data_IF_695158263429
#
_entry.id   IF_695158263429
#
_cell.length_a   1.000
_cell.length_b   1.000
_cell.length_c   1.000
_cell.angle_alpha   90.00
_cell.angle_beta   90.00
_cell.angle_gamma   90.00
#
_symmetry.space_group_name_H-M   'P 1'
#
loop_
_entity.id
_entity.type
_entity.pdbx_description
1 polymer ?
#
# COMPACT_ATOMS: atom_id res chain seq x y z
N UNK A 1 53.62 -45.43 6.87
CA UNK A 1 52.97 -44.77 7.20
C UNK A 1 52.74 -43.31 6.01
N UNK A 2 51.71 -43.58 4.87
CA UNK A 2 51.87 -42.82 3.57
C UNK A 2 50.41 -43.13 3.03
N UNK A 3 49.49 -44.40 3.20
CA UNK A 3 48.19 -44.63 2.76
C UNK A 3 46.79 -43.87 3.39
N UNK A 4 46.99 -43.39 4.95
CA UNK A 4 46.16 -42.37 5.35
C UNK A 4 45.70 -41.67 5.40
N UNK A 5 46.31 -40.30 4.76
CA UNK A 5 46.24 -39.29 4.44
C UNK A 5 45.42 -38.40 2.73
N UNK A 6 45.83 -39.90 2.33
CA UNK A 6 44.55 -39.13 0.96
C UNK A 6 43.23 -39.31 1.16
N UNK A 7 42.65 -40.37 2.33
CA UNK A 7 41.31 -40.95 2.65
C UNK A 7 40.43 -39.69 3.35
N UNK A 8 41.16 -38.72 3.83
CA UNK A 8 40.94 -37.45 4.89
C UNK A 8 40.34 -36.18 3.61
N UNK A 9 40.92 -36.39 2.54
CA UNK A 9 40.66 -35.26 2.00
C UNK A 9 40.09 -35.62 0.79
N UNK A 10 39.29 -36.56 0.67
CA UNK A 10 38.07 -36.98 -0.40
C UNK A 10 36.70 -36.73 0.16
N UNK A 11 36.81 -36.88 1.41
CA UNK A 11 35.74 -36.61 2.75
C UNK A 11 34.64 -35.05 2.48
N UNK A 12 36.15 -34.83 2.86
CA UNK A 12 35.51 -32.93 2.43
C UNK A 12 35.20 -32.45 1.54
N UNK A 13 35.48 -33.02 0.52
CA UNK A 13 34.97 -32.39 -1.20
C UNK A 13 33.23 -32.52 -1.47
N UNK A 14 32.97 -33.81 -0.71
CA UNK A 14 31.67 -34.33 -1.17
C UNK A 14 30.54 -33.99 0.26
N UNK A 15 31.02 -32.33 0.66
CA UNK A 15 30.02 -31.91 2.11
C UNK A 15 30.12 -30.34 0.83
N UNK A 16 30.46 -29.90 0.35
CA UNK A 16 30.54 -29.11 -0.22
C UNK A 16 29.62 -28.52 -1.08
N UNK A 17 29.14 -29.52 -2.05
CA UNK A 17 28.25 -29.49 -3.21
C UNK A 17 26.66 -29.58 -2.69
N UNK A 18 26.96 -30.24 -1.32
CA UNK A 18 25.17 -30.02 -1.11
C UNK A 18 24.54 -28.49 -0.41
N UNK A 19 25.79 -27.71 -0.61
CA UNK A 19 25.38 -26.16 0.28
C UNK A 19 24.52 -25.04 -1.12
N UNK A 20 24.47 -25.66 -2.15
CA UNK A 20 23.93 -24.94 -3.20
C UNK A 20 22.77 -25.53 -4.13
N UNK A 21 22.07 -26.47 -2.90
CA UNK A 21 20.45 -26.28 -3.37
C UNK A 21 19.74 -25.23 -2.31
N UNK A 22 19.59 -23.85 -2.88
CA UNK A 22 18.71 -23.18 -2.67
C UNK A 22 17.61 -23.43 -3.00
N UNK A 23 16.68 -24.35 -1.49
CA UNK A 23 15.71 -24.32 -2.26
C UNK A 23 15.05 -22.91 -2.07
N UNK A 24 14.37 -22.39 -3.52
CA UNK A 24 13.80 -21.35 -3.57
C UNK A 24 12.49 -21.42 -3.07
N UNK A 25 12.70 -21.02 -1.63
CA UNK A 25 11.17 -20.91 -0.88
C UNK A 25 10.39 -20.06 -1.33
N UNK A 26 9.04 -20.47 -1.88
CA UNK A 26 8.14 -19.31 -2.29
C UNK A 26 7.35 -19.31 -1.06
N UNK A 27 8.11 -17.23 -1.27
CA UNK A 27 7.22 -16.41 0.18
C UNK A 27 6.10 -16.43 -0.07
N UNK A 28 4.92 -17.63 -0.34
CA UNK A 28 3.75 -17.72 0.47
C UNK A 28 3.71 -16.45 1.78
N UNK A 29 3.84 -15.24 1.59
CA UNK A 29 3.62 -14.37 2.34
C UNK A 29 2.46 -14.72 3.42
N UNK A 30 3.20 -15.41 4.48
CA UNK A 30 1.95 -15.38 5.59
C UNK A 30 0.64 -14.22 5.74
N UNK A 31 -0.32 -14.16 5.44
CA UNK A 31 -1.22 -13.49 5.59
C UNK A 31 -0.64 -12.77 7.15
N UNK A 32 -0.12 -11.27 6.93
CA UNK A 32 0.36 -10.30 7.95
C UNK A 32 -1.23 -10.39 8.70
N UNK A 33 -1.60 -10.53 9.76
CA UNK A 33 -2.78 -10.65 10.56
C UNK A 33 -1.98 -9.45 10.98
N UNK A 34 -2.71 -8.11 10.23
CA UNK A 34 -2.60 -6.45 11.01
C UNK A 34 -3.39 -6.83 12.25
N UNK A 35 -3.22 -6.75 13.21
CA UNK A 35 -4.23 -6.47 14.41
C UNK A 35 -5.43 -5.41 14.48
N UNK A 36 -6.49 -5.99 14.61
CA UNK A 36 -7.40 -4.73 14.93
C UNK A 36 -7.20 -3.72 15.63
N UNK A 37 -7.65 -2.81 14.70
CA UNK A 37 -7.60 -1.12 15.48
C UNK A 37 -7.91 -0.84 16.43
N UNK A 38 -7.51 -0.70 17.58
CA UNK A 38 -8.15 -0.52 18.69
C UNK A 38 -7.67 1.16 19.47
N UNK A 39 -6.88 1.55 18.55
CA UNK A 39 -6.80 3.12 18.97
C UNK A 39 -5.90 3.73 18.03
N UNK A 40 -6.12 5.25 17.17
CA UNK A 40 -5.47 5.73 16.46
C UNK A 40 -4.07 5.70 16.03
N UNK A 41 -3.20 5.26 17.27
CA UNK A 41 -1.95 4.89 17.21
C UNK A 41 -1.73 3.74 16.31
N UNK A 42 -2.60 2.78 16.30
CA UNK A 42 -2.47 1.69 15.44
C UNK A 42 -2.33 2.11 14.45
N UNK A 43 -2.44 3.27 14.10
CA UNK A 43 -2.96 3.56 11.94
C UNK A 43 -0.94 4.49 12.24
N UNK A 44 -0.82 5.39 13.10
CA UNK A 44 0.32 5.96 12.88
C UNK A 44 1.50 4.37 13.19
N UNK A 45 1.58 3.55 14.16
CA UNK A 45 2.79 2.49 13.54
C UNK A 45 2.37 1.71 12.62
N UNK A 46 1.44 1.67 11.95
CA UNK A 46 1.61 1.09 10.65
C UNK A 46 2.08 2.07 9.79
N UNK A 47 1.99 2.95 9.66
CA UNK A 47 2.45 4.35 8.83
C UNK A 47 3.99 4.19 9.01
N UNK A 48 4.59 3.81 10.17
CA UNK A 48 5.89 3.95 10.45
C UNK A 48 6.53 2.53 10.39
N UNK A 49 5.56 1.08 9.98
CA UNK A 49 5.94 0.03 9.72
C UNK A 49 6.46 -0.07 7.83
N UNK A 50 5.65 0.93 7.16
CA UNK A 50 6.27 0.84 6.06
C UNK A 50 7.27 2.49 5.61
N UNK A 51 7.62 2.58 6.97
CA UNK A 51 8.93 3.86 6.35
C UNK A 51 8.49 5.14 6.11
N UNK A 52 7.35 5.16 6.62
CA UNK A 52 6.94 6.95 6.44
C UNK A 52 7.13 7.60 7.43
N UNK A 53 7.47 8.69 7.41
CA UNK A 53 7.81 9.49 8.43
C UNK A 53 6.71 11.02 8.76
N UNK A 54 5.70 10.60 10.05
CA UNK A 54 4.63 11.42 9.91
C UNK A 54 5.15 12.98 10.24
N UNK A 55 5.26 13.80 9.75
CA UNK A 55 5.51 15.21 9.68
C UNK A 55 3.78 15.89 11.00
N UNK A 56 2.29 15.54 10.57
CA UNK A 56 1.71 16.13 11.08
C UNK A 56 0.15 14.69 11.08
N UNK A 57 -0.32 14.43 11.69
CA UNK A 57 -1.38 13.62 12.25
C UNK A 57 -2.77 15.14 11.83
N UNK A 58 -4.13 14.38 10.64
CA UNK A 58 -5.03 15.09 10.94
C UNK A 58 -6.17 14.58 11.76
N UNK A 59 -6.15 12.94 11.84
CA UNK A 59 -6.85 12.49 13.21
C UNK A 59 -8.25 12.06 11.96
N UNK A 60 -8.93 11.76 12.56
CA UNK A 60 -10.04 11.52 11.52
C UNK A 60 -10.96 12.55 10.76
N UNK A 61 -10.09 12.61 9.40
CA UNK A 61 -11.24 13.61 8.71
C UNK A 61 -12.01 13.45 8.09
N UNK A 62 -12.88 12.18 7.75
CA UNK A 62 -14.47 11.64 7.63
C UNK A 62 -14.40 10.26 7.45
N UNK A 63 -16.13 10.24 8.04
CA UNK A 63 -16.74 9.34 8.31
C UNK A 63 -17.80 8.40 7.45
N UNK A 64 -18.07 7.31 7.09
CA UNK A 64 -19.16 7.13 6.12
C UNK A 64 -19.79 6.10 6.25
N UNK A 65 -21.06 6.06 5.53
CA UNK A 65 -21.71 4.53 5.38
C UNK A 65 -21.17 4.63 3.58
N UNK A 66 -20.71 3.58 2.98
CA UNK A 66 -20.44 3.74 1.71
C UNK A 66 -21.43 3.08 0.98
N UNK A 67 -22.12 3.93 0.02
CA UNK A 67 -23.21 3.43 -0.69
C UNK A 67 -22.97 3.23 -1.90
N UNK A 68 -23.26 2.97 -3.15
CA UNK A 68 -22.95 2.90 -4.69
C UNK A 68 -22.79 4.52 -4.97
N UNK A 69 -23.60 5.36 -4.64
CA UNK A 69 -23.83 7.19 -5.57
C UNK A 69 -22.05 7.11 -4.72
N UNK A 70 -21.24 7.06 -3.79
CA UNK A 70 -20.22 7.65 -3.46
C UNK A 70 -18.74 6.27 -3.88
N UNK A 71 -18.87 5.69 -4.45
CA UNK A 71 -18.39 4.95 -5.14
C UNK A 71 -18.02 5.37 -6.42
N UNK A 72 -19.15 5.79 -6.29
CA UNK A 72 -19.20 5.99 -8.36
C UNK A 72 -18.94 7.40 -8.26
N UNK A 73 -18.84 8.69 -7.56
CA UNK A 73 -18.78 9.95 -7.42
C UNK A 73 -17.04 9.75 -6.98
N UNK A 74 -16.44 8.69 -5.90
CA UNK A 74 -15.06 8.80 -5.80
C UNK A 74 -14.46 7.65 -6.14
N UNK A 75 -15.00 7.32 -7.53
CA UNK A 75 -14.02 6.26 -8.05
C UNK A 75 -12.65 6.36 -8.20
N UNK A 76 -12.12 7.61 -8.48
CA UNK A 76 -10.50 8.36 -8.76
C UNK A 76 -9.71 7.26 -6.83
N UNK A 77 -10.53 7.34 -6.07
CA UNK A 77 -9.90 6.28 -4.81
C UNK A 77 -10.00 5.04 -4.87
N UNK A 78 -11.72 4.37 -5.34
CA UNK A 78 -11.68 3.16 -5.38
C UNK A 78 -10.71 2.19 -6.68
N UNK A 79 -10.02 3.38 -7.36
CA UNK A 79 -9.28 2.90 -8.47
C UNK A 79 -7.59 2.11 -8.19
N UNK A 80 -7.37 2.94 -7.13
CA UNK A 80 -6.14 3.16 -6.51
C UNK A 80 -6.14 1.55 -5.33
N UNK A 81 -6.90 0.69 -5.43
CA UNK A 81 -7.37 0.01 -4.33
C UNK A 81 -7.05 -1.46 -4.84
N UNK A 82 -6.19 -2.01 -3.62
CA UNK A 82 -6.82 -3.70 -4.27
C UNK A 82 -8.03 -4.27 -4.20
N UNK A 83 -8.42 -4.37 -3.20
CA UNK A 83 -9.76 -4.53 -2.46
C UNK A 83 -10.63 -3.77 -3.84
N UNK A 84 -11.80 -4.75 -3.68
CA UNK A 84 -13.16 -4.22 -4.84
C UNK A 84 -14.19 -3.64 -3.65
N UNK A 85 -14.86 -2.41 -3.91
CA UNK A 85 -15.99 -1.74 -3.09
C UNK A 85 -16.90 -2.51 -2.69
N UNK A 86 -17.45 -3.63 -3.72
CA UNK A 86 -18.32 -4.41 -3.16
C UNK A 86 -18.13 -5.23 -1.20
N UNK A 87 -16.82 -5.31 -1.31
CA UNK A 87 -16.92 -5.89 0.50
C UNK A 87 -17.21 -5.33 1.15
N UNK A 88 -17.40 -3.69 1.13
CA UNK A 88 -17.89 -2.75 1.88
C UNK A 88 -18.77 -1.79 2.03
N UNK A 89 -19.74 -2.13 0.89
CA UNK A 89 -21.12 -1.86 0.43
C UNK A 89 -21.95 -1.73 1.89
N UNK A 90 -22.32 -0.75 2.09
CA UNK A 90 -23.70 -0.57 3.62
C UNK A 90 -22.42 -0.43 4.97
N UNK A 91 -21.51 -0.50 4.89
CA UNK A 91 -20.47 -0.56 5.84
C UNK A 91 -19.71 0.58 6.40
N UNK A 92 -19.56 1.31 7.65
CA UNK A 92 -18.91 2.53 7.57
C UNK A 92 -17.20 2.16 7.15
N UNK A 93 -17.02 3.57 6.72
CA UNK A 93 -15.53 3.43 6.37
C UNK A 93 -15.22 4.85 6.88
N UNK A 94 -14.37 4.69 7.65
CA UNK A 94 -13.13 6.48 8.47
C UNK A 94 -11.75 6.22 7.70
N UNK A 95 -11.89 7.52 7.65
CA UNK A 95 -10.68 8.20 6.56
C UNK A 95 -9.76 9.10 8.00
N UNK A 96 -8.48 8.58 8.18
CA UNK A 96 -7.62 9.21 8.27
C UNK A 96 -6.16 9.91 8.05
N UNK A 97 -5.91 10.79 7.96
CA UNK A 97 -5.52 11.90 6.98
C UNK A 97 -4.00 12.10 7.77
N UNK A 98 -3.28 12.04 7.01
CA UNK A 98 -1.26 12.90 7.56
C UNK A 98 -1.03 13.50 6.19
N UNK A 99 0.02 14.40 7.13
CA UNK A 99 0.97 14.63 6.05
C UNK A 99 2.40 13.82 6.40
N UNK A 100 2.73 13.32 5.58
CA UNK A 100 4.45 12.45 5.45
C UNK A 100 5.50 12.96 4.94
N UNK A 101 6.53 12.02 5.19
CA UNK A 101 7.98 12.27 4.23
C UNK A 101 8.78 10.95 4.25
N UNK A 102 9.25 10.40 3.21
CA UNK A 102 9.77 9.03 2.81
C UNK A 102 9.05 8.67 1.93
N UNK A 103 8.03 9.34 1.46
CA UNK A 103 7.26 8.60 0.70
C UNK A 103 7.32 8.83 -0.68
N UNK A 104 7.66 7.79 -1.80
CA UNK A 104 7.73 7.67 -3.28
C UNK A 104 7.18 8.94 -4.05
N UNK A 105 5.93 9.89 -3.68
CA UNK A 105 5.45 11.22 -3.87
C UNK A 105 5.74 12.40 -3.26
N UNK A 106 7.09 12.34 -2.90
CA UNK A 106 7.36 13.32 -2.05
C UNK A 106 8.44 13.83 -3.42
N UNK A 107 9.14 13.21 -4.34
CA UNK A 107 9.66 13.68 -5.13
C UNK A 107 8.96 14.41 -6.30
N UNK A 108 7.71 13.99 -5.93
CA UNK A 108 6.61 15.24 -7.03
C UNK A 108 6.07 15.86 -6.44
N UNK A 109 6.27 16.13 -5.48
CA UNK A 109 5.84 17.31 -4.46
C UNK A 109 6.75 18.92 -4.51
N UNK A 110 6.30 19.95 -4.77
CA UNK A 110 7.38 21.00 -4.71
C UNK A 110 8.13 20.90 -3.22
N UNK A 111 7.09 20.43 -2.17
CA UNK A 111 7.60 20.57 -0.38
C UNK A 111 8.10 19.49 0.30
N UNK A 112 8.47 18.48 -0.76
CA UNK A 112 8.98 17.12 -0.60
C UNK A 112 8.28 16.40 0.83
N UNK A 113 6.89 16.46 0.50
CA UNK A 113 5.73 15.98 1.43
C UNK A 113 4.65 15.37 0.62
N UNK A 114 4.29 14.42 1.31
CA UNK A 114 2.96 13.62 0.73
C UNK A 114 1.81 13.53 1.72
N UNK A 115 0.68 13.71 0.82
CA UNK A 115 -0.73 14.00 1.88
C UNK A 115 -1.24 12.25 1.60
N UNK A 116 -1.51 12.06 2.88
CA UNK A 116 -1.57 9.98 2.70
C UNK A 116 -3.08 10.47 3.82
N UNK A 117 -3.84 9.78 3.39
CA UNK A 117 -4.95 9.22 3.76
C UNK A 117 -5.64 7.68 3.95
N UNK A 118 -5.69 6.79 5.05
CA UNK A 118 -5.80 5.37 5.31
C UNK A 118 -7.40 5.21 5.48
N UNK A 119 -7.36 4.28 5.10
CA UNK A 119 -8.58 4.26 4.92
C UNK A 119 -9.12 2.82 6.11
N UNK A 120 -10.21 2.91 6.69
CA UNK A 120 -10.21 2.10 7.60
C UNK A 120 -11.90 1.69 7.62
N UNK A 121 -11.91 0.26 7.78
CA UNK A 121 -13.78 -0.50 7.58
C UNK A 121 -13.40 -1.53 8.96
N UNK A 122 -14.72 -1.72 9.92
CA UNK A 122 -14.31 -2.78 10.87
C UNK A 122 -13.07 -3.01 11.50
N UNK A 123 -12.76 -1.78 12.34
CA UNK A 123 -11.58 -1.71 12.92
C UNK A 123 -10.13 -2.20 11.80
N UNK A 124 -10.33 -2.19 10.55
CA UNK A 124 -9.45 -3.06 9.92
C UNK A 124 -8.35 -2.29 9.18
N UNK A 125 -7.22 -1.61 8.48
CA UNK A 125 -7.32 -1.16 7.40
C UNK A 125 -7.55 -1.80 6.47
N UNK A 126 -8.01 -0.89 5.07
CA UNK A 126 -8.40 -1.96 3.99
C UNK A 126 -8.02 -1.18 2.44
N UNK A 127 -7.03 -0.02 2.70
CA UNK A 127 -6.33 0.26 1.88
C UNK A 127 -6.05 2.15 1.62
N UNK A 128 -6.01 2.45 1.49
CA UNK A 128 -5.45 4.16 1.65
C UNK A 128 -5.21 5.20 0.30
N UNK A 129 -4.79 6.18 0.23
CA UNK A 129 -4.67 7.20 -1.08
C UNK A 129 -3.85 8.03 -0.97
N UNK A 130 -2.84 8.50 -1.33
CA UNK A 130 -1.80 9.61 -1.69
C UNK A 130 -1.91 10.58 -2.93
N UNK A 131 -1.61 11.89 -2.34
CA UNK A 131 -0.82 12.81 -3.25
C UNK A 131 -0.02 13.61 -3.01
N UNK A 132 1.16 13.80 -4.13
CA UNK A 132 1.72 14.72 -3.37
C UNK A 132 1.39 16.38 -2.58
N UNK A 133 1.94 16.69 -1.96
CA UNK A 133 1.68 17.59 -1.07
C UNK A 133 1.74 19.05 -1.18
N UNK A 134 0.99 20.41 -1.48
CA UNK A 134 0.79 21.66 -1.63
C UNK A 134 0.35 22.40 -1.03
N UNK A 135 1.54 23.18 -0.18
CA UNK A 135 1.32 24.65 0.31
C UNK A 135 0.24 25.38 -0.64
N UNK A 136 -0.23 26.27 0.11
CA UNK A 136 -1.39 27.38 -0.48
C UNK A 136 -0.63 28.11 -1.86
N UNK A 137 0.23 28.56 -1.12
CA UNK A 137 1.58 29.17 -2.39
C UNK A 137 1.50 28.86 -3.46
N UNK A 138 1.71 27.15 -3.80
CA UNK A 138 1.76 26.68 -4.40
C UNK A 138 0.43 25.64 -5.50
N UNK A 139 -0.21 25.79 -5.01
CA UNK A 139 -2.01 25.16 -5.19
C UNK A 139 -1.88 25.05 -6.83
N UNK A 140 -1.50 26.37 -7.51
CA UNK A 140 -1.88 26.48 -8.87
C UNK A 140 -0.66 25.43 -10.14
N UNK A 141 0.19 24.25 -9.23
CA UNK A 141 0.71 23.41 -9.40
C UNK A 141 0.10 21.89 -9.05
N UNK A 142 -0.69 22.07 -8.50
CA UNK A 142 -1.73 20.71 -8.47
C UNK A 142 -2.54 20.35 -9.67
N UNK A 143 -1.65 18.81 -10.10
CA UNK A 143 -2.10 18.21 -11.51
C UNK A 143 -3.60 17.80 -10.88
N UNK A 144 -3.84 17.88 -11.85
CA UNK A 144 -5.65 17.08 -12.05
C UNK A 144 -5.64 15.53 -12.03
N UNK A 145 -6.33 15.02 -11.28
CA UNK A 145 -6.13 13.29 -11.38
C UNK A 145 -4.89 13.02 -10.46
N UNK A 146 -4.32 13.26 -9.73
CA UNK A 146 -3.15 12.94 -8.89
C UNK A 146 -3.65 12.16 -7.94
N UNK A 147 -4.53 10.88 -7.53
CA UNK A 147 -4.67 9.99 -6.83
C UNK A 147 -3.67 8.52 -7.32
N UNK A 148 -2.96 8.29 -6.04
CA UNK A 148 -1.92 6.87 -5.74
C UNK A 148 -2.96 6.32 -4.70
N UNK A 149 -2.28 5.16 -4.56
CA UNK A 149 -2.55 3.95 -3.89
C UNK A 149 -1.51 4.82 -2.47
N UNK A 150 -1.78 4.03 -1.50
CA UNK A 150 -1.35 4.45 -0.25
C UNK A 150 0.49 4.09 -0.20
N UNK A 151 0.97 3.03 -1.25
CA UNK A 151 2.17 2.92 -1.76
C UNK A 151 2.65 3.39 -2.77
N UNK A 152 1.77 4.53 -3.54
CA UNK A 152 2.32 5.48 -4.39
C UNK A 152 2.12 5.13 -5.72
N UNK A 153 1.40 3.68 -5.60
CA UNK A 153 1.55 3.30 -7.12
C UNK A 153 0.31 4.22 -7.73
N UNK A 154 0.49 4.47 -9.23
CA UNK A 154 -0.95 4.80 -10.02
C UNK A 154 -1.53 3.27 -10.31
N UNK A 155 -3.08 3.81 -10.85
CA UNK A 155 -3.90 2.71 -11.56
C UNK A 155 -3.04 1.59 -12.40
N UNK A 156 -2.56 1.71 -13.27
CA UNK A 156 -1.89 0.81 -13.98
C UNK A 156 -1.03 -0.36 -13.21
N UNK A 157 -0.18 0.30 -12.44
CA UNK A 157 0.76 -0.69 -11.92
C UNK A 157 -0.45 -1.31 -10.56
N UNK A 158 -1.49 -0.72 -10.64
CA UNK A 158 -2.13 -1.95 -9.02
C UNK A 158 -2.94 -2.99 -10.05
N UNK A 159 -3.58 -2.51 -11.08
CA UNK A 159 -4.81 -3.17 -11.66
C UNK A 159 -4.27 -4.23 -12.69
N UNK A 160 -3.34 -3.61 -13.45
CA UNK A 160 -2.64 -4.15 -14.34
C UNK A 160 -3.55 -4.52 -15.76
N UNK A 161 -4.34 -3.98 -15.88
CA UNK A 161 -5.56 -3.80 -16.98
C UNK A 161 -5.59 -2.21 -17.77
N UNK A 162 -5.82 -2.06 -18.93
CA UNK A 162 -6.20 -0.81 -19.96
C UNK A 162 -7.50 0.15 -18.74
N UNK A 163 -7.31 1.10 -18.64
CA UNK A 163 -7.61 2.62 -17.71
C UNK A 163 -9.17 2.65 -18.27
N UNK A 164 -9.43 2.64 -19.63
CA UNK A 164 -10.55 2.73 -20.54
C UNK A 164 -12.10 2.16 -20.23
N UNK A 165 -10.80 0.98 -20.23
CA UNK A 165 -12.12 -0.79 -19.89
C UNK A 165 -12.12 -0.33 -18.69
N UNK A 166 -11.49 -0.64 -17.55
CA UNK A 166 -11.72 -0.93 -16.38
C UNK A 166 -12.73 0.61 -15.86
N UNK A 167 -12.57 1.50 -16.85
CA UNK A 167 -13.53 2.58 -16.11
C UNK A 167 -14.94 2.59 -16.85
N UNK A 168 -15.22 1.91 -18.08
CA UNK A 168 -16.21 1.42 -18.59
C UNK A 168 -16.87 0.26 -17.97
N UNK A 169 -16.34 -0.21 -17.07
CA UNK A 169 -16.73 -1.71 -16.34
C UNK A 169 -17.37 -1.11 -14.87
N UNK A 170 -16.65 0.01 -13.98
CA UNK A 170 -16.91 0.56 -13.05
C UNK A 170 -17.98 1.63 -13.19
N UNK A 171 -18.46 2.14 -14.20
CA UNK A 171 -19.38 3.14 -13.99
C UNK A 171 -20.65 2.19 -14.28
N UNK A 172 -20.43 1.25 -15.64
CA UNK A 172 -21.84 0.43 -15.65
C UNK A 172 -22.34 -0.05 -14.77
N UNK A 173 -21.69 -0.71 -12.87
CA UNK A 173 -21.67 -1.62 -12.35
C UNK A 173 -21.83 -0.39 -10.62
N UNK A 174 -21.77 0.96 -10.86
CA UNK A 174 -22.20 1.85 -9.82
C UNK A 174 -22.78 3.18 -9.95
N UNK A 175 -22.60 3.65 -11.45
CA UNK A 175 -24.38 4.09 -11.91
C UNK A 175 -25.61 4.01 -11.16
#
# INVERSE_FOLDING_TARGET
MRKICCLLFAVFILCISASCYQRKETRISQPVIMPAIQSPEDIDDYIGEKGYEILESKGKTEEYTLDKKRVYNNWQIWAVQYPEPDHYLGKEISIYSYIIRNHPLDDKSPNKKTYLSVMICENTIIGGYSSPYYEEKDISLVPIGGVYSLEGKNFEEIKNINFDRWRKRFIKKYE
#
